data_IF_028980938259
#
_entry.id   IF_028980938259
#
_cell.length_a   1.000
_cell.length_b   1.000
_cell.length_c   1.000
_cell.angle_alpha   90.00
_cell.angle_beta   90.00
_cell.angle_gamma   90.00
#
_symmetry.space_group_name_H-M   'P 1'
#
loop_
_entity.id
_entity.type
_entity.pdbx_description
1 polymer ?
#
# COMPACT_ATOMS: atom_id res chain seq x y z
N UNK A 1 -1.96 15.51 -6.88
CA UNK A 1 -2.70 14.73 -7.69
C UNK A 1 -1.81 13.76 -7.19
N UNK A 2 -2.15 12.55 -7.75
CA UNK A 2 -1.53 11.55 -7.72
C UNK A 2 -1.36 10.59 -9.15
N UNK A 3 0.36 10.29 -9.01
CA UNK A 3 0.92 9.62 -10.30
C UNK A 3 0.47 8.32 -10.80
N UNK A 4 -0.33 7.26 -9.38
CA UNK A 4 -0.62 6.32 -9.55
C UNK A 4 -0.28 5.67 -8.10
N UNK A 5 -1.05 4.34 -8.03
CA UNK A 5 -1.11 3.23 -7.14
C UNK A 5 -0.55 2.01 -7.75
N UNK A 6 0.72 1.54 -6.76
CA UNK A 6 1.21 0.00 -6.70
C UNK A 6 1.24 -0.59 -5.09
N UNK A 7 0.02 -1.68 -4.83
CA UNK A 7 -0.43 -2.10 -3.84
C UNK A 7 0.76 -3.51 -3.59
N UNK A 8 1.17 -3.40 -2.31
CA UNK A 8 1.94 -4.65 -2.13
C UNK A 8 1.06 -5.98 -1.11
N UNK A 9 0.74 -7.28 -1.89
CA UNK A 9 0.04 -8.25 -1.36
C UNK A 9 0.80 -8.53 0.20
N UNK A 10 0.72 -8.09 1.49
CA UNK A 10 0.90 -8.58 2.68
C UNK A 10 0.50 -9.66 2.79
N UNK A 11 -0.61 -10.53 2.95
CA UNK A 11 -0.16 -11.38 3.51
C UNK A 11 0.48 -12.45 2.46
N UNK A 12 0.58 -12.16 1.23
CA UNK A 12 1.54 -13.45 0.54
C UNK A 12 2.82 -13.31 1.15
N UNK A 13 3.26 -12.18 1.31
CA UNK A 13 4.58 -12.08 1.94
C UNK A 13 4.75 -13.35 3.37
N UNK A 14 3.59 -13.63 3.94
CA UNK A 14 3.81 -14.01 5.22
C UNK A 14 3.08 -15.50 4.85
N UNK A 15 1.93 -15.73 4.21
CA UNK A 15 2.09 -16.94 3.43
C UNK A 15 3.01 -17.84 3.00
N UNK A 16 4.14 -17.06 2.00
CA UNK A 16 5.63 -17.68 1.72
C UNK A 16 6.57 -17.50 3.16
N UNK A 17 6.58 -16.73 4.07
CA UNK A 17 7.23 -16.55 5.27
C UNK A 17 6.68 -18.35 6.03
N UNK A 18 5.98 -18.56 6.11
CA UNK A 18 5.17 -20.06 6.91
C UNK A 18 5.58 -19.65 8.57
N UNK A 19 5.49 -18.35 9.03
CA UNK A 19 5.47 -18.48 10.36
C UNK A 19 7.00 -18.37 10.59
N UNK A 20 8.04 -18.14 9.57
CA UNK A 20 9.45 -17.26 9.82
C UNK A 20 9.55 -16.06 9.54
N UNK A 21 9.52 -15.22 11.06
CA UNK A 21 9.82 -13.37 10.47
C UNK A 21 10.85 -12.85 10.37
N UNK A 22 12.10 -14.00 10.13
CA UNK A 22 13.27 -13.77 9.40
C UNK A 22 13.02 -13.38 7.54
N UNK A 23 12.68 -14.54 7.41
CA UNK A 23 12.43 -14.50 5.71
C UNK A 23 11.06 -13.90 5.26
N UNK A 24 10.40 -13.12 6.53
CA UNK A 24 9.29 -12.37 6.15
C UNK A 24 9.80 -10.69 5.57
N UNK A 25 10.68 -10.85 6.46
CA UNK A 25 11.41 -9.22 6.44
C UNK A 25 12.70 -9.65 5.07
N UNK A 26 13.19 -10.49 4.68
CA UNK A 26 14.01 -10.50 3.81
C UNK A 26 12.92 -10.62 1.78
N UNK A 27 11.72 -11.45 2.48
CA UNK A 27 10.99 -11.38 1.50
C UNK A 27 9.79 -9.88 1.06
N UNK A 28 9.75 -8.90 2.32
CA UNK A 28 9.59 -7.84 2.14
C UNK A 28 10.14 -6.66 1.69
N UNK A 29 11.97 -6.65 2.05
CA UNK A 29 12.98 -6.03 1.23
C UNK A 29 12.92 -6.93 -0.10
N UNK A 30 12.77 -7.65 -0.49
CA UNK A 30 12.40 -7.87 -2.33
C UNK A 30 11.65 -7.83 -2.69
N UNK A 31 9.91 -7.28 -2.34
CA UNK A 31 9.05 -6.90 -2.70
C UNK A 31 9.21 -5.54 -2.39
N UNK A 32 9.86 -4.75 -1.80
CA UNK A 32 9.84 -3.27 -1.74
C UNK A 32 10.56 -3.09 -2.68
N UNK A 33 11.87 -3.34 -3.46
CA UNK A 33 12.30 -3.04 -4.58
C UNK A 33 11.39 -3.23 -5.79
N UNK A 34 10.87 -4.59 -6.20
CA UNK A 34 9.90 -4.77 -6.80
C UNK A 34 8.25 -3.26 -7.38
N UNK A 35 7.95 -2.85 -5.91
CA UNK A 35 7.12 -1.76 -5.80
C UNK A 35 8.11 -0.75 -6.26
N UNK A 36 9.01 -0.15 -5.82
CA UNK A 36 9.78 0.95 -5.85
C UNK A 36 9.71 0.69 -7.59
N UNK A 37 10.21 0.02 -8.35
CA UNK A 37 10.75 -0.29 -9.65
C UNK A 37 9.63 0.26 -10.61
N UNK A 38 7.89 -0.19 -10.18
CA UNK A 38 6.93 0.24 -10.76
C UNK A 38 6.61 1.38 -10.34
N UNK A 39 6.59 1.61 -9.08
CA UNK A 39 6.52 3.55 -9.07
C UNK A 39 7.15 4.29 -9.61
N UNK A 40 8.17 3.91 -9.75
CA UNK A 40 9.47 5.11 -10.79
C UNK A 40 8.89 4.96 -12.12
N UNK A 41 8.30 3.44 -12.64
CA UNK A 41 8.37 3.13 -13.93
C UNK A 41 7.05 4.17 -14.34
N UNK A 42 6.01 4.26 -13.52
CA UNK A 42 4.85 4.85 -13.39
C UNK A 42 4.98 5.98 -13.82
N UNK A 43 6.02 6.27 -12.91
CA UNK A 43 6.06 8.14 -12.87
C UNK A 43 6.58 8.65 -14.11
N UNK A 44 7.62 7.77 -14.47
CA UNK A 44 8.22 7.85 -15.99
C UNK A 44 7.34 7.85 -16.99
N UNK A 45 6.29 7.22 -16.82
CA UNK A 45 5.64 6.98 -18.50
C UNK A 45 4.31 7.99 -18.21
N UNK A 46 4.29 8.63 -17.19
CA UNK A 46 3.49 9.97 -16.75
C UNK A 46 4.41 11.31 -17.76
N UNK A 47 5.46 10.87 -17.61
CA UNK A 47 6.38 11.89 -17.84
C UNK A 47 6.85 11.97 -19.53
N UNK A 48 6.50 11.11 -20.00
CA UNK A 48 6.39 11.05 -21.56
C UNK A 48 5.30 11.51 -21.91
N UNK A 49 4.14 11.80 -21.28
CA UNK A 49 2.54 12.60 -22.09
C UNK A 49 3.64 14.64 -21.92
N UNK A 50 2.66 14.56 -23.40
CA UNK A 50 3.19 16.18 -23.66
C UNK A 50 1.74 17.01 -22.72
N UNK A 51 1.46 18.39 -22.95
CA UNK A 51 0.58 19.22 -22.97
C UNK A 51 -0.64 18.86 -23.55
N UNK A 52 -0.45 18.79 -24.72
CA UNK A 52 -1.59 18.33 -25.86
C UNK A 52 -2.65 17.28 -25.96
N UNK A 53 -1.66 16.02 -24.74
CA UNK A 53 -2.64 15.00 -24.47
C UNK A 53 -3.73 15.17 -23.71
N UNK A 54 -3.62 15.98 -22.70
CA UNK A 54 -4.90 16.66 -21.64
C UNK A 54 -4.70 18.10 -21.89
N UNK A 55 -5.09 18.93 -22.76
CA UNK A 55 -4.81 20.55 -22.46
C UNK A 55 -5.63 21.15 -21.03
N UNK A 56 -6.67 20.76 -20.96
CA UNK A 56 -7.61 20.62 -19.79
C UNK A 56 -6.42 20.74 -18.93
N UNK A 57 -6.45 19.81 -18.24
CA UNK A 57 -4.91 19.27 -17.44
C UNK A 57 -3.97 20.11 -17.29
N UNK A 58 -2.94 20.27 -18.38
CA UNK A 58 -1.85 20.89 -18.77
C UNK A 58 -1.84 22.11 -18.51
N UNK A 59 -2.80 22.75 -19.90
CA UNK A 59 -2.71 23.80 -20.35
C UNK A 59 -4.03 25.17 -19.81
N UNK A 60 -4.81 24.52 -19.48
CA UNK A 60 -6.11 25.28 -19.29
C UNK A 60 -6.14 25.83 -17.31
N UNK A 61 -5.50 24.95 -16.68
CA UNK A 61 -4.79 24.77 -15.46
C UNK A 61 -5.63 24.42 -14.74
N UNK A 62 -6.37 23.06 -14.90
CA UNK A 62 -6.96 21.92 -13.99
C UNK A 62 -6.05 21.45 -12.76
N UNK A 63 -4.28 21.60 -13.51
CA UNK A 63 -3.37 21.39 -12.64
C UNK A 63 -2.68 22.36 -12.16
N UNK A 64 -3.46 24.04 -11.67
CA UNK A 64 -3.33 24.65 -11.09
C UNK A 64 -1.74 26.27 -12.01
N UNK A 65 -1.20 25.01 -12.32
CA UNK A 65 -0.51 26.05 -13.60
C UNK A 65 -0.93 26.23 -15.07
N UNK A 66 -0.26 26.99 -16.19
CA UNK A 66 -0.42 26.61 -17.19
C UNK A 66 0.42 26.37 -18.25
N UNK A 67 0.70 25.17 -18.60
CA UNK A 67 2.12 24.90 -19.50
C UNK A 67 1.65 25.65 -21.39
N UNK A 68 2.84 25.64 -21.76
CA UNK A 68 2.73 25.97 -23.03
C UNK A 68 2.03 24.44 -23.86
N UNK A 69 2.28 24.18 -25.36
CA UNK A 69 1.70 23.21 -25.69
C UNK A 69 3.63 22.36 -25.93
N UNK A 70 4.49 23.03 -25.96
CA UNK A 70 5.64 22.77 -25.76
C UNK A 70 6.16 21.93 -24.63
N UNK A 71 5.21 22.73 -23.70
CA UNK A 71 5.71 22.60 -22.64
C UNK A 71 6.34 21.12 -21.60
N UNK A 72 7.26 21.36 -19.99
CA UNK A 72 7.16 19.74 -19.73
C UNK A 72 6.57 19.43 -18.73
N UNK A 73 5.74 18.23 -18.67
CA UNK A 73 4.46 18.30 -17.87
C UNK A 73 5.41 17.69 -16.28
N UNK A 74 6.45 17.35 -15.85
CA UNK A 74 7.10 17.38 -15.31
C UNK A 74 7.12 18.73 -14.03
N UNK A 75 6.75 19.97 -14.92
CA UNK A 75 6.98 21.42 -14.05
C UNK A 75 5.74 21.59 -12.88
N UNK A 76 4.29 20.51 -13.46
CA UNK A 76 3.33 19.95 -12.65
C UNK A 76 3.57 19.24 -10.98
N UNK A 77 4.51 18.47 -11.19
CA UNK A 77 4.54 17.09 -10.32
C UNK A 77 5.89 16.99 -9.64
N UNK A 78 6.69 17.55 -9.95
CA UNK A 78 8.03 17.64 -9.36
C UNK A 78 7.65 18.24 -8.17
N UNK A 79 9.08 18.79 -7.07
CA UNK A 79 9.29 18.97 -5.99
C UNK A 79 8.11 18.90 -4.97
N UNK A 80 8.00 17.41 -4.75
CA UNK A 80 6.74 16.95 -4.21
C UNK A 80 5.33 17.65 -3.87
N UNK A 81 5.02 18.05 -5.39
CA UNK A 81 3.49 18.73 -5.96
C UNK A 81 2.76 17.79 -5.50
N UNK A 82 3.15 16.52 -6.61
CA UNK A 82 2.30 14.86 -6.89
C UNK A 82 2.49 13.96 -6.30
N UNK A 83 1.58 13.14 -5.42
CA UNK A 83 2.25 11.91 -4.62
C UNK A 83 2.18 10.74 -5.52
N UNK A 84 2.88 9.77 -5.07
CA UNK A 84 2.95 8.30 -5.51
C UNK A 84 2.61 7.81 -4.68
N UNK A 85 2.24 6.61 -4.76
CA UNK A 85 1.15 5.42 -3.54
C UNK A 85 1.78 4.21 -3.19
N UNK A 86 2.38 4.23 -2.47
CA UNK A 86 2.75 2.67 -2.19
C UNK A 86 1.65 2.27 -1.28
N UNK A 87 0.79 1.45 -2.07
CA UNK A 87 -0.45 0.92 -1.56
C UNK A 87 -0.11 -0.41 -0.57
N UNK A 88 -0.84 -0.81 0.60
CA UNK A 88 -0.81 -2.03 0.72
C UNK A 88 -2.08 -2.84 1.37
N UNK A 89 -2.51 -4.03 1.19
CA UNK A 89 -3.85 -4.74 2.38
C UNK A 89 -3.26 -5.69 3.05
N UNK A 90 -4.43 -5.71 3.71
CA UNK A 90 -4.24 -7.48 4.37
C UNK A 90 -3.22 -7.55 6.04
N UNK A 91 -3.10 -6.39 6.85
CA UNK A 91 -2.53 -7.01 7.86
C UNK A 91 -3.34 -7.83 8.81
N UNK A 92 -4.21 -7.89 9.13
CA UNK A 92 -5.49 -8.41 9.53
C UNK A 92 -4.89 -9.91 9.92
N UNK A 93 -4.49 -10.13 8.12
CA UNK A 93 -4.15 -11.76 8.05
C UNK A 93 -2.76 -12.19 8.05
N UNK A 94 -1.90 -10.87 7.82
CA UNK A 94 -0.33 -11.06 8.77
C UNK A 94 -0.45 -11.77 10.01
N UNK A 95 -1.31 -10.53 11.10
CA UNK A 95 -1.27 -10.68 12.17
C UNK A 95 -1.45 -12.31 12.29
N UNK A 96 -2.79 -12.68 11.57
CA UNK A 96 -3.11 -13.87 11.72
C UNK A 96 -2.73 -15.35 11.90
N UNK A 97 -1.23 -14.85 10.34
CA UNK A 97 -0.68 -16.08 10.20
C UNK A 97 0.85 -15.98 10.95
N UNK A 98 1.04 -15.47 11.96
CA UNK A 98 1.87 -15.69 12.83
C UNK A 98 1.79 -15.69 14.77
N UNK A 99 0.57 -15.03 14.88
CA UNK A 99 0.06 -15.01 16.18
C UNK A 99 -1.32 -15.90 16.09
N UNK A 100 -2.35 -16.31 15.35
CA UNK A 100 -3.67 -17.06 15.70
C UNK A 100 -4.12 -15.56 15.05
N UNK A 101 -5.59 -16.41 14.85
CA UNK A 101 -6.77 -15.12 14.27
C UNK A 101 -7.67 -14.33 15.14
N UNK A 102 -6.88 -14.43 16.68
CA UNK A 102 -7.46 -13.87 17.80
C UNK A 102 -6.86 -13.05 18.43
N UNK A 103 -5.99 -11.91 17.67
CA UNK A 103 -4.87 -11.20 17.87
C UNK A 103 -4.93 -9.65 18.38
N UNK A 104 -6.27 -9.26 18.55
CA UNK A 104 -6.55 -8.09 18.80
C UNK A 104 -6.32 -7.29 20.15
N UNK A 105 -5.81 -8.19 20.98
CA UNK A 105 -5.38 -8.42 22.41
C UNK A 105 -3.97 -8.19 22.68
N UNK A 106 -3.30 -8.89 21.35
CA UNK A 106 -2.15 -9.19 21.85
C UNK A 106 -1.33 -8.32 21.01
N UNK A 107 -0.47 -7.83 22.15
CA UNK A 107 0.86 -6.39 21.90
C UNK A 107 1.52 -6.63 20.62
N UNK A 108 2.55 -8.03 20.90
CA UNK A 108 3.64 -8.34 20.14
C UNK A 108 3.03 -8.37 18.76
N UNK A 109 1.59 -8.66 18.64
CA UNK A 109 0.59 -8.60 17.21
C UNK A 109 0.61 -7.41 16.38
N UNK A 110 0.00 -6.58 17.00
CA UNK A 110 -0.21 -4.71 17.10
C UNK A 110 1.68 -4.39 16.66
N UNK A 111 2.79 -4.61 17.49
CA UNK A 111 3.72 -4.03 17.66
C UNK A 111 4.34 -4.64 16.10
N UNK A 112 4.28 -5.59 15.71
CA UNK A 112 4.58 -6.30 14.67
C UNK A 112 4.16 -5.79 13.13
N UNK A 113 2.81 -5.48 13.47
CA UNK A 113 2.34 -5.07 12.37
C UNK A 113 2.08 -3.76 11.85
N UNK A 114 2.22 -2.72 13.17
CA UNK A 114 2.86 -1.62 12.84
C UNK A 114 4.00 -1.46 12.13
N UNK A 115 5.47 -1.88 12.85
CA UNK A 115 6.25 -1.83 12.09
C UNK A 115 6.43 -2.29 10.98
N UNK A 116 5.19 -3.30 10.23
CA UNK A 116 5.50 -3.00 9.09
C UNK A 116 5.20 -1.82 8.13
N UNK A 117 3.89 -1.05 8.83
CA UNK A 117 3.22 0.14 8.23
C UNK A 117 4.86 0.90 8.38
N UNK A 118 5.24 1.45 9.73
CA UNK A 118 6.37 2.44 9.56
C UNK A 118 7.83 1.97 8.88
N UNK A 119 7.98 1.07 8.16
CA UNK A 119 8.90 0.17 7.46
C UNK A 119 8.62 0.89 5.72
N UNK A 120 7.24 0.65 5.53
CA UNK A 120 6.81 1.24 4.38
C UNK A 120 6.86 2.53 4.63
N UNK A 121 6.66 3.79 5.59
CA UNK A 121 6.21 5.08 5.65
C UNK A 121 8.22 5.07 5.41
N UNK A 122 9.47 4.75 6.13
CA UNK A 122 10.50 4.74 6.07
C UNK A 122 10.88 5.03 4.59
N UNK A 123 10.60 3.62 3.95
CA UNK A 123 10.84 3.45 2.35
C UNK A 123 10.49 4.86 1.68
N UNK A 124 9.26 5.58 1.92
CA UNK A 124 8.74 6.42 1.20
C UNK A 124 9.13 7.78 1.44
N UNK A 125 9.23 8.09 2.59
CA UNK A 125 10.30 8.93 2.80
C UNK A 125 11.98 9.34 2.12
N UNK A 126 12.29 8.09 1.90
CA UNK A 126 14.09 7.66 1.45
C UNK A 126 13.46 8.48 0.07
N UNK A 127 12.35 7.21 -0.78
CA UNK A 127 12.14 7.42 -2.16
C UNK A 127 11.72 8.65 -2.19
N UNK A 128 11.11 9.71 -1.03
CA UNK A 128 10.59 10.90 -1.76
C UNK A 128 12.04 11.89 -1.96
N UNK A 129 12.92 12.10 -1.08
CA UNK A 129 14.39 12.26 -1.18
C UNK A 129 15.06 12.48 -2.42
N UNK A 130 15.06 10.65 -3.05
CA UNK A 130 15.57 10.18 -4.06
C UNK A 130 15.45 10.60 -5.51
N UNK A 131 14.21 10.62 -5.86
CA UNK A 131 13.17 10.96 -7.08
C UNK A 131 12.58 12.37 -6.94
N UNK A 132 12.41 13.24 -5.58
CA UNK A 132 11.67 14.74 -5.87
C UNK A 132 10.31 14.42 -6.07
N UNK A 133 9.94 13.49 -5.79
CA UNK A 133 8.21 13.57 -5.49
C UNK A 133 7.90 13.31 -4.31
N UNK A 134 6.61 12.77 -4.31
CA UNK A 134 5.98 12.59 -2.44
C UNK A 134 5.79 11.38 -2.55
N UNK A 135 6.42 10.34 -2.33
CA UNK A 135 5.99 9.14 -2.26
C UNK A 135 5.47 9.06 -1.05
N UNK A 136 4.34 8.51 -0.49
CA UNK A 136 2.94 8.19 0.72
C UNK A 136 3.08 7.01 0.25
N UNK A 137 2.73 6.27 1.53
CA UNK A 137 1.92 5.34 2.17
C UNK A 137 0.52 5.19 1.62
N UNK A 138 -0.39 4.51 1.45
CA UNK A 138 -2.03 4.44 0.92
C UNK A 138 -2.40 3.59 1.30
N UNK A 139 -3.52 3.22 2.26
CA UNK A 139 -4.47 2.38 2.49
C UNK A 139 -5.59 2.30 1.41
N UNK A 140 -5.32 1.13 0.96
CA UNK A 140 -5.78 1.23 -0.52
C UNK A 140 -6.98 0.54 -0.60
N UNK A 141 -8.41 1.11 -0.87
CA UNK A 141 -9.48 0.96 -0.59
C UNK A 141 -9.54 0.17 -1.72
N UNK A 142 -9.87 -1.47 -1.05
CA UNK A 142 -10.05 -2.50 -2.21
C UNK A 142 -11.07 -3.43 -2.43
N UNK A 143 -11.86 -2.68 -3.45
CA UNK A 143 -13.10 -2.91 -3.56
C UNK A 143 -13.27 -4.31 -4.85
N UNK A 144 -12.63 -4.06 -5.40
CA UNK A 144 -12.13 -5.55 -5.98
C UNK A 144 -10.72 -5.77 -5.97
N UNK A 145 -9.88 -5.18 -5.36
CA UNK A 145 -8.60 -6.22 -4.57
C UNK A 145 -8.65 -6.98 -3.60
N UNK A 146 -9.57 -6.87 -3.11
CA UNK A 146 -9.63 -7.83 -1.86
C UNK A 146 -9.52 -8.89 -2.31
N UNK A 147 -10.79 -9.37 -2.96
CA UNK A 147 -10.69 -10.86 -3.80
C UNK A 147 -9.72 -11.37 -4.60
N UNK A 148 -9.33 -10.31 -5.42
CA UNK A 148 -8.24 -10.67 -6.50
C UNK A 148 -6.89 -11.52 -6.12
N UNK A 149 -6.76 -10.33 -4.97
CA UNK A 149 -5.35 -11.00 -4.08
C UNK A 149 -5.70 -12.57 -3.00
N UNK A 150 -6.86 -12.51 -2.85
CA UNK A 150 -6.83 -13.54 -1.74
C UNK A 150 -7.39 -15.02 -2.92
N UNK A 151 -8.14 -14.62 -3.96
CA UNK A 151 -8.15 -15.15 -5.21
C UNK A 151 -6.66 -15.95 -6.12
N UNK A 152 -5.50 -15.10 -6.42
CA UNK A 152 -4.19 -16.06 -6.38
C UNK A 152 -3.76 -16.45 -5.43
N UNK A 153 -3.77 -15.79 -3.77
CA UNK A 153 -3.26 -16.97 -2.87
C UNK A 153 -4.36 -17.87 -2.85
N UNK A 154 -5.37 -18.19 -2.87
CA UNK A 154 -5.50 -19.61 -2.82
C UNK A 154 -5.52 -20.32 -4.14
N UNK A 155 -5.20 -20.05 -5.33
CA UNK A 155 -5.04 -20.78 -6.32
C UNK A 155 -3.27 -21.35 -6.33
N UNK A 156 -2.81 -20.65 -5.44
CA UNK A 156 -1.09 -21.03 -5.10
C UNK A 156 -1.08 -21.80 -3.79
N UNK A 157 -1.51 -21.19 -2.70
CA UNK A 157 -1.42 -22.13 -1.47
C UNK A 157 -2.60 -22.50 -0.61
N UNK A 158 -3.70 -22.85 -1.55
CA UNK A 158 -5.02 -23.66 -0.92
C UNK A 158 -5.84 -22.46 0.01
N UNK A 159 -7.01 -23.17 0.61
CA UNK A 159 -7.46 -23.07 1.61
C UNK A 159 -6.93 -22.51 3.08
N UNK A 160 -6.37 -21.83 3.08
CA UNK A 160 -5.43 -21.36 4.75
C UNK A 160 -6.59 -20.75 5.59
N UNK A 161 -6.92 -21.12 6.50
CA UNK A 161 -7.64 -21.23 7.90
C UNK A 161 -7.64 -19.62 8.09
N UNK A 162 -9.14 -18.80 8.18
CA UNK A 162 -8.37 -17.02 8.38
C UNK A 162 -8.23 -16.24 7.96
N UNK A 163 -7.75 -16.93 6.93
CA UNK A 163 -6.88 -15.97 5.35
C UNK A 163 -7.01 -16.16 4.65
N UNK A 164 -7.01 -17.47 3.40
CA UNK A 164 -7.57 -17.45 2.35
C UNK A 164 -9.10 -17.80 2.28
N UNK A 165 -9.52 -18.75 3.33
CA UNK A 165 -10.66 -19.46 3.26
C UNK A 165 -11.90 -18.60 3.51
N UNK A 166 -11.61 -17.41 3.82
CA UNK A 166 -13.10 -16.51 4.03
C UNK A 166 -12.92 -15.65 2.49
N UNK A 167 -12.06 -16.02 1.08
CA UNK A 167 -12.63 -15.77 -0.01
C UNK A 167 -12.13 -13.69 -0.10
N UNK A 168 -11.70 -13.17 1.16
CA UNK A 168 -11.42 -11.39 0.62
C UNK A 168 -10.02 -11.42 2.18
N UNK A 169 -9.52 -10.38 1.37
CA UNK A 169 -8.37 -9.99 2.64
C UNK A 169 -8.77 -8.71 3.02
N UNK A 170 -8.41 -8.44 5.01
CA UNK A 170 -9.12 -7.22 5.50
C UNK A 170 -8.40 -5.34 4.99
N UNK A 171 -9.23 -4.64 4.72
CA UNK A 171 -8.52 -3.52 4.32
C UNK A 171 -7.67 -2.86 5.33
N UNK A 172 -6.14 -2.43 3.92
CA UNK A 172 -5.09 -2.06 4.76
C UNK A 172 -4.63 -2.82 6.71
N UNK A 173 -5.61 -2.05 7.41
CA UNK A 173 -4.86 -1.95 8.64
C UNK A 173 -6.03 -2.20 9.47
N UNK A 174 -7.40 -2.46 8.96
CA UNK A 174 -8.59 -2.70 9.81
C UNK A 174 -8.87 -4.03 10.35
N UNK A 175 -9.65 -3.42 11.22
CA UNK A 175 -10.11 -4.37 12.45
C UNK A 175 -10.45 -5.63 11.41
N UNK A 176 -10.79 -7.22 11.75
CA UNK A 176 -11.86 -8.14 10.78
C UNK A 176 -13.40 -7.65 11.21
N UNK A 177 -14.06 -7.58 10.03
CA UNK A 177 -15.69 -6.96 10.07
C UNK A 177 -16.37 -8.59 10.43
N UNK A 178 -15.53 -10.13 10.53
CA UNK A 178 -16.21 -10.82 11.34
C UNK A 178 -16.30 -10.88 12.91
N UNK A 179 -15.69 -10.03 13.47
CA UNK A 179 -15.57 -10.45 14.78
C UNK A 179 -16.37 -9.23 15.95
N UNK A 180 -17.28 -8.26 14.67
CA UNK A 180 -18.22 -7.22 15.77
C UNK A 180 -17.77 -6.52 16.70
N UNK A 181 -16.42 -5.76 16.66
CA UNK A 181 -16.00 -5.07 17.81
C UNK A 181 -17.50 -3.89 17.59
N UNK A 182 -16.99 -3.32 19.18
CA UNK A 182 -17.27 -1.92 19.70
C UNK A 182 -16.76 -0.80 18.92
N UNK A 183 -17.26 -0.07 18.66
CA UNK A 183 -16.81 1.64 18.02
C UNK A 183 -15.65 1.51 18.46
N UNK A 184 -14.97 1.45 20.33
CA UNK A 184 -14.33 1.79 20.82
C UNK A 184 -13.04 1.11 20.57
N UNK A 185 -13.27 -0.04 20.65
CA UNK A 185 -12.37 -1.43 20.32
C UNK A 185 -11.74 -0.82 19.11
N UNK A 186 -12.83 -0.75 18.19
CA UNK A 186 -11.98 -0.79 16.49
C UNK A 186 -11.19 0.75 16.84
N UNK A 187 -12.03 2.04 17.54
CA UNK A 187 -10.84 3.04 17.11
C UNK A 187 -9.72 2.63 18.50
N UNK A 188 -9.66 2.03 19.55
CA UNK A 188 -8.34 1.48 19.67
C UNK A 188 -7.75 0.70 19.15
N UNK A 189 -7.89 -0.31 18.72
CA UNK A 189 -7.30 -1.43 17.46
C UNK A 189 -6.34 -0.25 16.28
N UNK A 190 -7.16 0.98 15.80
CA UNK A 190 -6.82 1.36 14.53
C UNK A 190 -5.72 2.62 15.01
N UNK A 191 -5.81 2.93 15.92
CA UNK A 191 -5.34 4.52 16.24
C UNK A 191 -3.92 4.68 15.88
N UNK A 192 -2.87 3.99 16.02
CA UNK A 192 -1.37 4.01 16.07
C UNK A 192 -1.00 4.14 14.57
N UNK A 193 -2.18 3.37 13.47
CA UNK A 193 -1.76 3.07 11.69
C UNK A 193 -1.83 4.49 11.30
N UNK A 194 -3.15 5.70 11.14
CA UNK A 194 -2.78 6.80 10.56
C UNK A 194 -2.01 7.80 10.28
N UNK A 195 -0.93 7.41 11.80
CA UNK A 195 -0.07 8.01 12.01
C UNK A 195 1.04 8.14 10.39
N UNK A 196 1.38 7.00 10.08
CA UNK A 196 2.41 6.23 9.09
C UNK A 196 1.96 5.85 7.75
N UNK A 197 0.63 5.99 7.50
CA UNK A 197 0.02 5.93 6.49
C UNK A 197 -0.75 6.76 5.91
#
# INVERSE_FOLDING_TARGET
>A
MNLGVVTVNLPRIALKANGDKDLFWQIFDEEMQVAKSALVFKVKRVLDASPENAPILYQFGAFGKRLKPDGNVDELFKNGRATVSLGYIGLYEVGTSFYGPDWENNQKAHDFTLQIVKELNLRCKAWSKEYNYHFSVYSTPSESLTDRFCKLDTERFGKVKDITDKEYYTNSFHYDVRKHPSPFEKLTFEMDYPKYA
#
